data_IF_125498753084
#
_entry.id   IF_125498753084
#
_cell.length_a   1.000
_cell.length_b   1.000
_cell.length_c   1.000
_cell.angle_alpha   90.00
_cell.angle_beta   90.00
_cell.angle_gamma   90.00
#
_symmetry.space_group_name_H-M   'P 1'
#
loop_
_entity.id
_entity.type
_entity.pdbx_description
1 polymer ?
#
# COMPACT_ATOMS: atom_id res chain seq x y z
N UNK A 1 9.81 -4.73 18.40
CA UNK A 1 10.29 -6.08 16.91
C UNK A 1 11.17 -7.17 17.36
N UNK A 2 11.20 -8.45 17.78
CA UNK A 2 12.27 -9.38 18.19
C UNK A 2 12.78 -9.52 16.86
N UNK A 3 14.11 -9.61 17.06
CA UNK A 3 15.12 -9.89 15.83
C UNK A 3 15.21 -11.17 15.24
N UNK A 4 14.76 -12.08 15.84
CA UNK A 4 14.36 -13.20 15.32
C UNK A 4 13.70 -13.63 13.51
N UNK A 5 12.81 -12.74 13.58
CA UNK A 5 11.94 -12.73 12.48
C UNK A 5 13.04 -12.49 11.25
N UNK A 6 14.31 -11.60 11.60
CA UNK A 6 14.97 -11.31 10.38
C UNK A 6 16.61 -12.45 10.17
N UNK A 7 16.35 -13.51 10.74
CA UNK A 7 17.38 -14.32 11.02
C UNK A 7 17.05 -15.84 10.16
N UNK A 8 16.94 -15.59 8.62
CA UNK A 8 16.84 -16.73 8.08
C UNK A 8 16.47 -16.41 6.41
N UNK A 9 16.00 -17.52 5.97
CA UNK A 9 15.96 -17.67 4.17
C UNK A 9 15.19 -16.06 3.96
N UNK A 10 14.33 -15.95 4.34
CA UNK A 10 13.27 -14.10 4.35
C UNK A 10 14.00 -13.51 4.13
N UNK A 11 15.02 -13.18 5.28
CA UNK A 11 15.76 -11.55 5.17
C UNK A 11 17.36 -12.21 4.13
N UNK A 12 17.80 -12.93 4.08
CA UNK A 12 18.32 -13.12 2.51
C UNK A 12 17.73 -12.74 1.29
N UNK A 13 16.40 -13.35 1.36
CA UNK A 13 15.49 -12.69 0.22
C UNK A 13 15.22 -11.68 0.04
N UNK A 14 15.64 -10.75 1.21
CA UNK A 14 15.22 -9.53 1.15
C UNK A 14 16.64 -8.50 1.28
N UNK A 15 17.75 -8.62 0.85
CA UNK A 15 18.94 -8.34 1.38
C UNK A 15 19.28 -7.50 0.05
N UNK A 16 19.09 -6.29 0.06
CA UNK A 16 19.57 -5.25 -1.30
C UNK A 16 18.05 -5.22 -2.14
N UNK A 17 16.72 -5.52 -1.55
CA UNK A 17 15.64 -4.98 -1.56
C UNK A 17 15.51 -3.60 -0.76
N UNK A 18 14.72 -2.69 -1.41
CA UNK A 18 14.30 -1.44 -0.39
C UNK A 18 13.86 -2.16 0.97
N UNK A 19 14.55 -0.55 1.53
CA UNK A 19 14.19 -1.01 3.08
C UNK A 19 13.07 -0.93 3.93
N UNK A 20 12.17 -1.71 3.01
CA UNK A 20 10.38 -1.82 3.91
C UNK A 20 10.41 -2.17 5.08
N UNK A 21 9.97 -1.94 5.90
CA UNK A 21 9.78 -2.16 7.30
C UNK A 21 7.60 -2.03 7.12
N UNK A 22 7.44 -3.31 7.50
CA UNK A 22 5.50 -2.85 8.27
C UNK A 22 5.99 -2.24 9.19
N UNK A 23 4.62 -1.07 9.74
CA UNK A 23 4.45 -0.38 10.28
C UNK A 23 3.00 -0.46 11.27
N UNK A 24 3.29 -1.09 12.31
CA UNK A 24 2.00 -0.86 13.10
C UNK A 24 1.03 0.04 13.40
N UNK A 25 1.27 1.28 12.06
CA UNK A 25 0.55 2.59 12.63
C UNK A 25 0.29 3.22 11.56
N UNK A 26 -0.54 4.23 11.05
CA UNK A 26 -0.37 5.22 9.61
C UNK A 26 0.89 6.09 9.85
N UNK A 27 1.13 6.49 11.58
CA UNK A 27 1.85 7.78 12.06
C UNK A 27 2.86 7.55 11.62
N UNK A 28 3.43 6.14 11.62
CA UNK A 28 4.66 6.27 11.30
C UNK A 28 5.05 5.20 9.51
N UNK A 29 4.33 5.52 8.86
CA UNK A 29 3.95 4.93 7.81
C UNK A 29 4.67 6.36 6.78
N UNK A 30 5.85 5.55 5.53
CA UNK A 30 6.08 6.55 4.53
C UNK A 30 5.03 6.59 3.84
N UNK A 31 4.93 5.01 3.69
CA UNK A 31 3.95 4.72 2.43
C UNK A 31 3.02 3.79 3.18
N UNK A 32 1.11 3.92 2.33
CA UNK A 32 0.47 3.19 2.93
C UNK A 32 -0.18 2.51 1.41
N UNK A 33 -0.38 1.08 1.74
CA UNK A 33 -0.46 0.50 0.90
C UNK A 33 -1.65 0.20 0.91
N UNK A 34 -2.81 -0.14 -0.48
CA UNK A 34 -3.96 -0.13 -0.69
C UNK A 34 -4.13 -1.89 -1.56
N UNK A 35 -4.41 -3.33 -0.92
CA UNK A 35 -4.11 -4.08 -1.73
C UNK A 35 -5.35 -4.70 -2.08
N UNK A 36 -6.45 -4.40 -2.64
CA UNK A 36 -7.35 -4.51 -2.74
C UNK A 36 -8.55 -3.42 -2.82
N UNK A 37 -10.15 -4.00 -3.32
CA UNK A 37 -10.99 -3.27 -3.40
C UNK A 37 -11.55 -2.50 -1.89
N UNK A 38 -12.40 -1.52 -1.51
CA UNK A 38 -12.61 -0.78 -0.54
C UNK A 38 -13.77 -0.72 -0.89
N UNK A 39 -14.60 -1.92 -0.02
CA UNK A 39 -15.88 -1.59 -0.59
C UNK A 39 -16.42 -0.67 0.62
N UNK A 40 -17.79 0.00 0.03
CA UNK A 40 -19.01 0.98 0.80
C UNK A 40 -18.30 0.93 2.58
N UNK A 41 -18.95 -0.13 2.75
CA UNK A 41 -18.87 -0.26 4.43
C UNK A 41 -17.22 0.00 4.80
N UNK A 42 -16.36 -0.39 3.99
CA UNK A 42 -15.11 -0.49 4.32
C UNK A 42 -14.72 1.28 4.12
N UNK A 43 -14.99 1.77 3.41
CA UNK A 43 -14.40 2.66 2.43
C UNK A 43 -13.77 3.92 3.87
N UNK A 44 -15.34 4.42 4.26
CA UNK A 44 -15.22 5.42 5.70
C UNK A 44 -14.19 4.96 6.70
N UNK A 45 -13.72 3.82 7.09
CA UNK A 45 -12.96 3.40 8.19
C UNK A 45 -11.55 3.49 7.44
N UNK A 46 -11.42 2.90 5.85
CA UNK A 46 -9.79 3.03 5.61
C UNK A 46 -9.95 4.28 5.71
N UNK A 47 -10.59 5.31 4.68
CA UNK A 47 -10.35 6.61 4.88
C UNK A 47 -9.84 7.37 5.90
N UNK A 48 -10.44 6.65 7.54
CA UNK A 48 -10.00 7.65 8.96
C UNK A 48 -8.72 7.14 9.12
N UNK A 49 -8.65 5.75 8.55
CA UNK A 49 -6.98 4.92 9.19
C UNK A 49 -6.20 5.46 8.04
N UNK A 50 -6.58 5.73 6.70
CA UNK A 50 -4.73 6.33 5.82
C UNK A 50 -5.03 8.11 6.26
N UNK A 51 -6.11 9.08 6.49
CA UNK A 51 -5.91 10.42 7.10
C UNK A 51 -5.14 10.56 8.28
N UNK A 52 -4.85 9.54 9.23
CA UNK A 52 -3.98 9.76 10.10
C UNK A 52 -2.28 9.62 9.47
N UNK A 53 -2.08 8.97 8.34
CA UNK A 53 -1.24 9.10 8.07
C UNK A 53 -0.30 10.59 7.79
N UNK A 54 0.90 10.93 7.92
CA UNK A 54 1.56 12.40 7.56
C UNK A 54 1.39 12.59 6.09
N UNK A 55 1.22 14.15 6.09
CA UNK A 55 0.94 14.48 4.77
C UNK A 55 1.76 14.28 3.79
N UNK A 56 3.44 13.93 4.27
CA UNK A 56 4.76 13.67 3.47
C UNK A 56 4.49 11.89 2.78
N UNK A 57 3.54 11.30 3.72
CA UNK A 57 3.80 9.93 3.03
C UNK A 57 3.03 9.56 1.60
N UNK A 58 3.09 8.65 0.78
CA UNK A 58 2.32 8.24 0.01
C UNK A 58 1.28 7.33 -0.21
N UNK A 59 -0.06 7.29 -0.64
CA UNK A 59 -0.62 6.06 -1.13
C UNK A 59 -0.21 5.51 -2.48
N UNK A 60 -0.28 4.06 -2.19
CA UNK A 60 -0.63 2.92 -3.16
C UNK A 60 -1.59 2.41 -3.39
N UNK A 61 -1.88 2.34 -4.29
CA UNK A 61 -2.90 1.38 -4.84
C UNK A 61 -2.68 -0.06 -5.61
N UNK A 62 -2.65 -1.04 -5.49
CA UNK A 62 -1.93 -2.22 -5.94
C UNK A 62 -3.14 -2.86 -6.32
N UNK A 63 -2.89 -3.18 -7.37
CA UNK A 63 -4.17 -3.66 -8.16
C UNK A 63 -5.63 -3.41 -8.71
N UNK A 64 -5.73 -3.82 -9.82
CA UNK A 64 -7.00 -3.34 -10.62
C UNK A 64 -8.26 -2.75 -9.50
N UNK A 65 -8.67 -3.84 -8.83
CA UNK A 65 -9.62 -3.46 -7.63
C UNK A 65 -9.76 -2.35 -6.66
N UNK A 66 -7.91 -1.94 -6.28
CA UNK A 66 -7.86 -1.17 -5.27
C UNK A 66 -8.60 0.37 -6.39
N UNK A 67 -8.33 0.57 -7.86
CA UNK A 67 -8.19 1.61 -8.57
C UNK A 67 -10.02 1.48 -8.61
N UNK A 68 -11.06 0.66 -8.38
CA UNK A 68 -12.38 0.27 -8.38
C UNK A 68 -12.61 -0.45 -9.90
N UNK A 69 -12.04 -0.76 -10.71
CA UNK A 69 -11.43 -1.69 -11.76
C UNK A 69 -11.75 -3.17 -11.28
N UNK A 70 -11.70 -3.89 -12.72
CA UNK A 70 -11.97 -5.51 -12.68
C UNK A 70 -12.90 -6.11 -12.20
N UNK A 71 -12.76 -6.89 -11.47
CA UNK A 71 -14.38 -8.03 -11.19
C UNK A 71 -15.28 -7.38 -10.04
N UNK A 72 -14.46 -6.11 -9.12
CA UNK A 72 -15.24 -5.34 -8.23
C UNK A 72 -15.14 -4.10 -8.64
N UNK A 73 -15.55 -3.80 -9.76
CA UNK A 73 -15.91 -2.86 -10.16
C UNK A 73 -17.13 -1.89 -10.24
N UNK A 74 -17.25 -1.12 -9.09
CA UNK A 74 -18.52 -0.28 -8.65
C UNK A 74 -18.83 -0.65 -7.72
N UNK A 75 -18.05 -1.38 -7.05
CA UNK A 75 -18.10 -1.33 -4.96
C UNK A 75 -17.05 -1.21 -4.38
N UNK A 76 -16.04 0.03 -5.16
CA UNK A 76 -15.40 0.70 -4.09
C UNK A 76 -15.49 2.04 -4.86
N UNK A 77 -15.92 3.07 -3.62
CA UNK A 77 -16.35 4.59 -4.64
C UNK A 77 -14.63 5.27 -4.94
N UNK A 78 -13.26 4.87 -5.12
CA UNK A 78 -12.23 5.25 -4.94
C UNK A 78 -11.83 6.26 -4.32
N UNK A 79 -10.20 5.36 -3.92
CA UNK A 79 -9.23 6.09 -2.48
C UNK A 79 -9.32 7.07 -2.96
N UNK A 80 -8.68 7.47 -3.84
CA UNK A 80 -7.82 8.19 -4.53
C UNK A 80 -7.69 9.89 -4.19
N UNK A 81 -9.39 10.08 -4.37
CA UNK A 81 -9.21 11.83 -4.06
C UNK A 81 -9.68 12.15 -2.44
N UNK A 82 -9.89 11.03 -1.64
CA UNK A 82 -10.37 11.70 -0.59
C UNK A 82 -9.73 11.83 1.04
N UNK A 83 -8.04 10.94 0.69
CA UNK A 83 -7.00 11.50 1.98
C UNK A 83 -6.03 12.58 1.66
N UNK A 84 -6.21 13.16 0.39
CA UNK A 84 -5.29 14.04 -0.12
C UNK A 84 -3.33 13.85 -0.16
N UNK A 85 -3.47 12.66 -0.31
CA UNK A 85 -1.98 11.93 0.20
C UNK A 85 -2.04 11.83 -1.64
N UNK A 86 -0.28 11.61 -1.86
CA UNK A 86 0.02 11.45 -3.11
C UNK A 86 0.15 10.17 -3.47
N UNK A 87 -0.68 9.70 -4.73
CA UNK A 87 -1.29 9.04 -5.13
C UNK A 87 -0.77 8.10 -6.01
N UNK A 88 -0.25 6.80 -5.97
CA UNK A 88 1.08 6.09 -7.29
C UNK A 88 0.15 4.61 -7.30
N UNK A 89 -0.05 3.94 -8.32
CA UNK A 89 -0.66 2.91 -8.83
C UNK A 89 -0.04 1.89 -9.65
N UNK A 90 0.09 0.75 -9.31
CA UNK A 90 0.39 -0.47 -9.51
C UNK A 90 -0.86 -1.38 -10.36
N UNK A 91 -0.58 -1.65 -11.36
CA UNK A 91 -2.21 -2.11 -11.97
C UNK A 91 -1.45 -3.64 -12.34
N UNK A 92 -2.94 -4.81 -12.29
CA UNK A 92 -2.87 -5.82 -12.04
C UNK A 92 -3.92 -6.70 -11.42
N UNK A 93 -4.48 -8.09 -12.35
CA UNK A 93 -5.47 -8.93 -11.39
C UNK A 93 -4.84 -10.40 -11.60
N UNK A 94 -4.12 -10.71 -10.72
CA UNK A 94 -3.11 -10.31 -9.22
C UNK A 94 -2.05 -9.72 -10.20
N UNK A 95 -1.54 -8.67 -9.43
CA UNK A 95 -0.27 -7.89 -9.35
C UNK A 95 0.79 -8.74 -9.52
N UNK A 96 1.99 -8.88 -10.43
CA UNK A 96 3.01 -9.48 -10.54
C UNK A 96 4.02 -9.20 -9.44
N UNK A 97 4.80 -10.25 -8.93
CA UNK A 97 5.66 -9.81 -7.76
C UNK A 97 6.79 -8.64 -8.25
N UNK A 98 7.56 -8.85 -9.67
CA UNK A 98 8.00 -8.22 -9.99
C UNK A 98 7.57 -6.65 -10.67
N UNK A 99 6.39 -6.24 -10.80
CA UNK A 99 5.45 -5.01 -11.12
C UNK A 99 4.96 -4.52 -9.58
N UNK A 100 4.77 -5.49 -8.65
CA UNK A 100 5.44 -4.65 -7.16
C UNK A 100 6.03 -4.22 -6.60
N UNK A 101 7.44 -4.99 -6.94
CA UNK A 101 8.74 -4.61 -6.58
C UNK A 101 9.33 -2.97 -7.26
N UNK A 102 9.14 -3.08 -8.70
CA UNK A 102 9.39 -1.96 -9.56
C UNK A 102 8.41 -0.53 -8.98
N UNK A 103 7.06 -0.75 -8.65
CA UNK A 103 6.19 -0.33 -8.49
C UNK A 103 6.28 0.89 -7.17
N UNK A 104 7.06 0.02 -6.11
CA UNK A 104 7.33 1.00 -4.81
C UNK A 104 8.11 2.14 -4.69
N UNK A 105 7.22 3.29 -4.45
CA UNK A 105 8.28 4.71 -4.54
C UNK A 105 9.54 4.48 -3.72
N UNK A 106 10.04 5.24 -4.09
CA UNK A 106 11.71 5.87 -3.20
C UNK A 106 11.02 6.87 -2.42
N UNK A 107 10.81 6.70 -0.77
CA UNK A 107 10.57 7.80 -0.48
C UNK A 107 11.77 8.21 0.67
N UNK A 108 13.23 8.22 0.67
CA UNK A 108 14.06 7.74 1.41
C UNK A 108 14.12 9.50 1.31
N UNK A 109 14.49 10.69 2.30
CA UNK A 109 14.85 11.75 2.69
C UNK A 109 15.88 11.56 3.44
#
# INVERSE_FOLDING_TARGET
MPAYLWSGALGERFRGAPRVVECDTPRHADIVVVTGSLTEPLSEAAIAVISQAPATSRLLLVGDCALGEGPMAGESPGTDKTVGLETELIQGCPVTLESLVKGVPDVTR
#
